data_IF_347614891882
#
_entry.id   IF_347614891882
#
_cell.length_a   1.000
_cell.length_b   1.000
_cell.length_c   1.000
_cell.angle_alpha   90.00
_cell.angle_beta   90.00
_cell.angle_gamma   90.00
#
_symmetry.space_group_name_H-M   'P 1'
#
loop_
_entity.id
_entity.type
_entity.pdbx_description
1 polymer ?
#
# COMPACT_ATOMS: atom_id res chain seq x y z
N UNK A 1 -0.77 18.43 -5.77
CA UNK A 1 -0.31 17.24 -6.01
C UNK A 1 -1.41 16.75 -7.43
N UNK A 2 -0.98 16.21 -8.32
CA UNK A 2 -1.80 15.92 -9.45
C UNK A 2 -1.82 14.42 -9.96
N UNK A 3 -2.55 13.90 -9.95
CA UNK A 3 -2.66 12.26 -10.69
C UNK A 3 -2.99 12.50 -11.85
N UNK A 4 -2.01 11.00 -12.54
CA UNK A 4 -2.22 10.78 -14.52
C UNK A 4 -2.17 9.34 -14.28
N UNK A 5 -3.43 8.82 -14.61
CA UNK A 5 -3.78 7.48 -15.06
C UNK A 5 -3.18 7.01 -16.57
N UNK A 6 -2.86 6.03 -16.57
CA UNK A 6 -2.28 5.70 -17.99
C UNK A 6 -3.08 4.61 -18.61
N UNK A 7 -3.70 4.11 -19.35
CA UNK A 7 -4.31 3.64 -20.29
C UNK A 7 -4.13 3.40 -21.78
N UNK A 8 -3.43 4.06 -22.30
CA UNK A 8 -2.52 4.08 -23.29
C UNK A 8 -2.04 2.98 -24.31
N UNK A 9 -2.09 1.73 -23.53
CA UNK A 9 -1.69 0.43 -23.84
C UNK A 9 -2.35 0.01 -24.95
N UNK A 10 -1.46 -0.57 -26.11
CA UNK A 10 -1.70 -1.16 -27.13
C UNK A 10 -1.83 -2.99 -26.46
N UNK A 11 -2.61 -2.83 -25.72
CA UNK A 11 -2.44 -4.36 -25.14
C UNK A 11 -2.70 -5.46 -26.00
N UNK A 12 -1.91 -6.15 -26.19
CA UNK A 12 -1.96 -7.53 -27.73
C UNK A 12 -2.15 -8.73 -26.93
N UNK A 13 -1.51 -9.18 -25.83
CA UNK A 13 -1.63 -10.69 -25.57
C UNK A 13 -2.96 -10.95 -25.37
N UNK A 14 -3.62 -10.65 -24.07
CA UNK A 14 -5.17 -10.69 -23.72
C UNK A 14 -6.07 -10.86 -24.49
N UNK A 15 -6.14 -9.41 -25.27
CA UNK A 15 -6.74 -9.96 -26.43
C UNK A 15 -7.04 -10.55 -27.46
N UNK A 16 -5.44 -10.88 -28.23
CA UNK A 16 -5.92 -11.62 -29.03
C UNK A 16 -6.09 -13.54 -28.40
N UNK A 17 -5.50 -13.69 -26.95
CA UNK A 17 -6.01 -15.17 -26.15
C UNK A 17 -7.54 -14.65 -25.84
N UNK A 18 -8.23 -13.60 -25.77
CA UNK A 18 -9.79 -13.70 -25.98
C UNK A 18 -10.52 -13.79 -27.00
N UNK A 19 -9.68 -13.35 -27.88
CA UNK A 19 -10.30 -13.40 -29.72
C UNK A 19 -10.55 -15.18 -29.85
N UNK A 20 -9.08 -15.55 -29.31
CA UNK A 20 -9.05 -17.08 -29.96
C UNK A 20 -9.24 -18.46 -28.64
N UNK A 21 -10.17 -17.80 -27.67
CA UNK A 21 -11.17 -18.39 -26.85
C UNK A 21 -11.54 -19.81 -27.52
N UNK A 22 -11.40 -20.82 -26.95
CA UNK A 22 -12.28 -21.86 -28.43
C UNK A 22 -13.83 -22.22 -27.33
N UNK A 23 -13.70 -21.53 -25.71
CA UNK A 23 -14.71 -21.93 -25.01
C UNK A 23 -15.86 -21.08 -25.28
N UNK A 24 -15.96 -19.75 -25.72
CA UNK A 24 -16.75 -18.66 -25.56
C UNK A 24 -16.61 -17.67 -24.48
N UNK A 25 -16.59 -18.19 -23.58
CA UNK A 25 -16.36 -17.59 -22.03
C UNK A 25 -16.46 -16.15 -21.84
N UNK A 26 -15.74 -15.47 -22.61
CA UNK A 26 -14.76 -14.40 -22.93
C UNK A 26 -15.07 -13.81 -24.20
N UNK A 27 -15.58 -14.17 -24.85
CA UNK A 27 -16.47 -13.60 -26.28
C UNK A 27 -16.73 -12.49 -26.08
N UNK A 28 -17.85 -12.20 -25.19
CA UNK A 28 -18.31 -10.65 -25.10
C UNK A 28 -17.08 -9.39 -24.75
N UNK A 29 -16.05 -9.59 -24.49
CA UNK A 29 -14.86 -9.04 -23.62
C UNK A 29 -14.36 -8.88 -24.50
N UNK A 30 -13.98 -8.87 -25.72
CA UNK A 30 -13.20 -9.24 -27.02
C UNK A 30 -13.63 -7.56 -27.61
N UNK A 31 -12.03 -7.03 -27.83
CA UNK A 31 -11.85 -5.37 -28.32
C UNK A 31 -12.36 -4.63 -26.66
N UNK A 32 -12.44 -4.89 -25.71
CA UNK A 32 -12.51 -4.41 -24.29
C UNK A 32 -11.39 -3.82 -23.99
N UNK A 33 -10.95 -2.60 -23.67
CA UNK A 33 -9.51 -2.00 -23.63
C UNK A 33 -9.46 -2.70 -21.29
N UNK A 34 -8.43 -3.00 -21.78
CA UNK A 34 -7.66 -4.33 -20.03
C UNK A 34 -8.52 -3.65 -18.86
N UNK A 35 -7.87 -2.09 -19.00
CA UNK A 35 -8.11 -1.16 -17.82
C UNK A 35 -9.82 -1.12 -17.45
N UNK A 36 -10.54 -1.44 -18.32
CA UNK A 36 -12.18 -1.12 -18.26
C UNK A 36 -12.72 -2.93 -17.94
N UNK A 37 -11.79 -4.26 -18.13
CA UNK A 37 -12.58 -5.37 -18.17
C UNK A 37 -12.63 -5.61 -16.45
N UNK A 38 -13.30 -6.56 -16.07
CA UNK A 38 -13.79 -6.97 -14.82
C UNK A 38 -13.07 -6.96 -14.01
N UNK A 39 -13.21 -6.13 -12.98
CA UNK A 39 -11.79 -6.89 -11.66
C UNK A 39 -13.01 -7.17 -10.44
N UNK A 40 -12.76 -6.99 -9.22
CA UNK A 40 -13.12 -7.93 -7.90
C UNK A 40 -14.36 -7.55 -7.90
N UNK A 41 -15.36 -8.06 -7.48
CA UNK A 41 -17.03 -8.08 -7.43
C UNK A 41 -17.47 -7.31 -8.43
N UNK A 42 -16.56 -7.39 -9.79
CA UNK A 42 -17.47 -7.32 -10.74
C UNK A 42 -17.41 -6.01 -11.20
N UNK A 43 -16.45 -4.75 -10.60
CA UNK A 43 -16.51 -3.29 -10.96
C UNK A 43 -15.36 -3.67 -12.14
N UNK A 44 -14.90 -2.46 -12.71
CA UNK A 44 -13.93 -2.14 -14.15
C UNK A 44 -12.71 -1.77 -13.20
N UNK A 45 -11.76 -2.50 -13.91
CA UNK A 45 -10.25 -1.98 -13.29
C UNK A 45 -10.11 -0.49 -12.76
N UNK A 46 -10.74 0.37 -13.80
CA UNK A 46 -10.61 1.66 -13.49
C UNK A 46 -11.17 2.27 -12.81
N UNK A 47 -11.99 1.95 -12.62
CA UNK A 47 -13.64 2.26 -11.27
C UNK A 47 -12.76 2.28 -10.40
N UNK A 48 -11.90 1.04 -9.62
CA UNK A 48 -11.27 0.74 -8.59
C UNK A 48 -10.20 1.97 -8.21
N UNK A 49 -9.49 2.38 -9.27
CA UNK A 49 -8.34 3.44 -9.17
C UNK A 49 -9.23 4.69 -9.19
N UNK A 50 -10.55 5.22 -9.69
CA UNK A 50 -11.26 6.38 -10.12
C UNK A 50 -11.81 6.58 -8.55
N UNK A 51 -12.36 5.40 -7.62
CA UNK A 51 -12.48 5.47 -6.47
C UNK A 51 -11.23 5.66 -5.05
N UNK A 52 -10.15 5.32 -6.05
CA UNK A 52 -9.84 5.82 -5.25
C UNK A 52 -8.26 7.17 -4.86
N UNK A 53 -8.74 7.95 -6.30
CA UNK A 53 -7.79 9.07 -6.61
C UNK A 53 -9.23 10.29 -6.37
N UNK A 54 -10.14 10.15 -6.64
CA UNK A 54 -11.27 11.16 -7.09
C UNK A 54 -11.66 11.83 -5.58
N UNK A 55 -10.74 11.70 -4.52
CA UNK A 55 -10.96 12.29 -3.08
C UNK A 55 -10.20 13.61 -2.95
N UNK A 56 -11.21 14.68 -3.18
CA UNK A 56 -10.36 15.83 -3.89
C UNK A 56 -8.86 16.93 -2.97
N UNK A 57 -9.31 15.53 -1.22
CA UNK A 57 -8.49 16.32 -0.25
C UNK A 57 -6.99 16.12 -0.47
N UNK A 58 -6.74 15.19 -1.07
CA UNK A 58 -5.67 14.44 -2.17
C UNK A 58 -4.96 15.08 -3.49
N UNK A 59 -5.60 15.23 -4.24
CA UNK A 59 -5.52 15.92 -5.65
C UNK A 59 -5.99 16.74 -5.95
N UNK A 60 -5.37 17.82 -6.48
CA UNK A 60 -5.88 18.75 -7.50
C UNK A 60 -7.08 18.39 -8.71
N UNK A 61 -6.38 17.83 -9.40
CA UNK A 61 -6.46 17.67 -10.52
C UNK A 61 -6.15 15.64 -10.92
N UNK A 62 -7.42 15.21 -11.74
CA UNK A 62 -6.88 13.42 -12.20
C UNK A 62 -7.04 13.73 -13.80
N UNK A 63 -6.19 12.97 -14.36
CA UNK A 63 -5.93 12.60 -16.01
C UNK A 63 -5.43 11.75 -16.37
N UNK A 64 -6.71 11.33 -17.41
CA UNK A 64 -6.86 10.09 -18.08
C UNK A 64 -6.20 10.07 -19.17
N UNK A 65 -5.18 9.41 -19.52
CA UNK A 65 -4.11 9.63 -20.95
C UNK A 65 -4.36 7.89 -21.27
N UNK A 66 -4.96 7.90 -23.04
CA UNK A 66 -5.73 6.90 -23.46
C UNK A 66 -5.17 7.21 -25.29
N UNK A 67 -5.12 6.04 -25.40
CA UNK A 67 -4.61 5.95 -27.21
C UNK A 67 -6.13 6.39 -28.34
N UNK A 68 -5.91 6.56 -29.42
CA UNK A 68 -7.10 7.16 -30.32
C UNK A 68 -8.08 5.38 -30.64
N UNK A 69 -7.48 4.59 -30.89
CA UNK A 69 -7.90 3.70 -30.79
C UNK A 69 -8.95 2.95 -30.10
N UNK A 70 -9.11 3.60 -28.15
CA UNK A 70 -9.67 3.19 -27.24
C UNK A 70 -10.75 4.47 -26.93
N UNK A 71 -9.61 5.50 -27.50
CA UNK A 71 -10.33 6.98 -26.88
C UNK A 71 -11.84 6.68 -26.35
N UNK A 72 -13.03 6.11 -27.30
CA UNK A 72 -14.44 5.87 -27.21
C UNK A 72 -14.90 5.60 -25.84
N UNK A 73 -13.82 4.32 -25.87
CA UNK A 73 -14.29 3.59 -24.55
C UNK A 73 -13.94 4.46 -23.27
N UNK A 74 -13.25 5.24 -23.08
CA UNK A 74 -12.15 6.16 -21.96
C UNK A 74 -13.72 7.53 -21.87
N UNK A 75 -13.78 7.76 -22.97
CA UNK A 75 -15.18 8.78 -23.02
C UNK A 75 -16.49 8.61 -22.72
N UNK A 76 -16.46 6.97 -22.84
CA UNK A 76 -18.09 6.84 -22.36
C UNK A 76 -17.83 6.24 -20.92
N UNK A 77 -16.83 5.67 -19.96
CA UNK A 77 -16.37 5.32 -19.28
C UNK A 77 -16.56 6.30 -18.38
N UNK A 78 -15.83 7.61 -18.63
CA UNK A 78 -15.62 9.11 -17.74
C UNK A 78 -16.85 9.52 -17.77
N UNK A 79 -17.85 9.84 -18.53
CA UNK A 79 -19.22 10.34 -18.50
C UNK A 79 -20.47 9.36 -17.40
N UNK A 80 -20.22 8.15 -17.87
CA UNK A 80 -20.70 7.33 -16.55
C UNK A 80 -20.27 7.14 -15.26
N UNK A 81 -19.17 7.51 -15.03
CA UNK A 81 -18.54 7.45 -13.38
C UNK A 81 -18.18 9.03 -12.99
N UNK A 82 -18.70 10.32 -13.59
CA UNK A 82 -18.60 11.50 -13.05
C UNK A 82 -17.23 12.13 -13.18
N UNK A 83 -16.61 11.53 -14.42
CA UNK A 83 -15.18 11.96 -14.72
C UNK A 83 -14.78 13.04 -15.29
N UNK A 84 -13.84 14.24 -15.33
CA UNK A 84 -14.04 15.42 -16.14
C UNK A 84 -13.81 15.08 -17.77
N UNK A 85 -14.40 15.00 -18.85
CA UNK A 85 -14.10 14.61 -20.29
C UNK A 85 -13.26 14.93 -20.36
N UNK A 86 -12.89 16.50 -20.18
CA UNK A 86 -11.69 17.73 -20.46
C UNK A 86 -10.37 17.51 -20.30
N UNK A 87 -10.51 16.35 -19.31
CA UNK A 87 -9.10 15.80 -18.10
C UNK A 87 -8.79 14.58 -19.19
N UNK A 88 -9.48 13.92 -20.44
CA UNK A 88 -9.32 12.96 -21.36
C UNK A 88 -8.44 13.36 -22.17
N UNK A 89 -6.89 12.91 -21.74
CA UNK A 89 -6.02 12.83 -22.70
C UNK A 89 -5.54 12.04 -24.10
N UNK A 90 -5.56 12.50 -25.53
CA UNK A 90 -5.61 11.15 -26.45
C UNK A 90 -4.40 11.66 -27.11
N UNK A 91 -3.25 10.28 -26.91
CA UNK A 91 -1.67 10.55 -27.26
C UNK A 91 -1.73 10.49 -29.03
N UNK A 92 -3.21 10.01 -29.55
CA UNK A 92 -3.61 10.29 -31.30
C UNK A 92 -2.66 8.80 -31.87
N UNK A 93 -1.93 7.79 -30.97
CA UNK A 93 -1.52 6.62 -31.29
C UNK A 93 -3.09 5.79 -31.82
N UNK A 94 -3.14 4.76 -32.89
CA UNK A 94 -4.16 3.98 -33.69
C UNK A 94 -3.79 2.35 -33.82
N UNK A 95 -1.95 2.23 -33.15
CA UNK A 95 -1.37 0.92 -33.30
C UNK A 95 -0.35 0.41 -32.19
N UNK A 96 0.01 -0.80 -32.07
CA UNK A 96 1.29 -0.96 -31.38
C UNK A 96 2.37 -0.26 -32.03
N UNK A 97 2.55 0.18 -32.99
CA UNK A 97 3.77 0.61 -33.96
C UNK A 97 3.95 2.28 -34.25
N UNK A 98 2.88 2.75 -34.24
CA UNK A 98 2.84 4.50 -33.49
C UNK A 98 2.51 5.18 -32.30
N UNK A 99 2.76 4.13 -31.15
CA UNK A 99 2.59 4.34 -30.01
C UNK A 99 3.95 5.23 -29.55
N UNK A 100 3.36 6.68 -28.65
CA UNK A 100 4.43 7.35 -28.22
C UNK A 100 5.56 6.45 -27.28
N UNK A 101 4.74 5.74 -26.55
CA UNK A 101 5.48 5.00 -25.72
C UNK A 101 5.22 6.12 -23.73
N UNK A 102 5.48 5.28 -22.81
CA UNK A 102 4.42 5.40 -21.51
C UNK A 102 5.22 7.11 -21.75
N UNK A 103 6.48 7.07 -21.32
CA UNK A 103 7.16 8.52 -20.52
C UNK A 103 6.69 9.26 -22.01
N UNK A 104 6.33 9.38 -22.99
CA UNK A 104 5.96 10.30 -23.76
C UNK A 104 4.42 10.56 -23.80
N UNK A 105 3.49 9.47 -23.06
CA UNK A 105 2.27 9.85 -22.89
C UNK A 105 2.04 10.98 -21.77
N UNK A 106 3.18 10.93 -20.57
CA UNK A 106 3.03 11.46 -19.48
C UNK A 106 3.93 12.37 -20.04
N UNK A 107 4.98 12.96 -20.48
CA UNK A 107 5.12 14.46 -20.78
C UNK A 107 4.00 14.91 -21.51
N UNK A 108 3.39 14.31 -22.54
CA UNK A 108 2.22 15.05 -23.32
C UNK A 108 1.04 15.31 -22.56
N UNK A 109 0.86 14.24 -21.36
CA UNK A 109 -0.13 14.74 -20.66
C UNK A 109 0.10 16.43 -19.78
N UNK A 110 1.54 16.51 -19.31
CA UNK A 110 1.82 17.81 -19.13
C UNK A 110 2.30 18.67 -19.86
N UNK A 111 2.53 18.59 -20.52
CA UNK A 111 2.88 19.47 -21.32
C UNK A 111 1.41 19.88 -21.83
N UNK A 112 0.58 19.34 -22.67
CA UNK A 112 -0.72 19.52 -23.15
C UNK A 112 -1.66 20.60 -22.12
N UNK A 113 -1.45 20.01 -21.14
CA UNK A 113 -2.03 20.94 -19.37
C UNK A 113 -1.44 21.39 -18.77
N UNK A 114 -0.77 21.89 -19.30
CA UNK A 114 0.67 22.47 -18.48
C UNK A 114 0.57 22.54 -16.76
N UNK A 115 0.95 21.09 -16.91
CA UNK A 115 1.31 21.26 -14.86
C UNK A 115 2.31 21.38 -14.80
N UNK A 116 1.98 22.17 -13.41
CA UNK A 116 3.34 22.87 -12.59
C UNK A 116 3.14 22.30 -10.93
N UNK A 117 2.83 20.92 -11.08
CA UNK A 117 2.68 20.52 -9.50
C UNK A 117 3.05 19.10 -8.97
N UNK A 118 3.72 18.50 -8.53
CA UNK A 118 4.01 17.00 -8.12
C UNK A 118 3.12 16.27 -8.84
N UNK A 119 3.65 14.78 -9.31
CA UNK A 119 3.04 13.75 -10.42
C UNK A 119 2.80 12.81 -9.47
N UNK A 120 1.55 11.98 -9.32
CA UNK A 120 1.48 10.90 -9.00
C UNK A 120 0.73 10.06 -10.29
N UNK A 121 1.72 9.06 -10.55
CA UNK A 121 1.60 8.57 -12.18
C UNK A 121 1.32 7.02 -11.76
N UNK A 122 -0.07 6.25 -12.28
CA UNK A 122 -0.57 5.39 -12.08
C UNK A 122 -0.72 4.66 -13.57
N UNK A 123 -0.65 3.31 -13.47
CA UNK A 123 -1.31 2.02 -14.61
C UNK A 123 -2.72 1.98 -14.26
N UNK A 124 -3.51 2.91 -15.08
CA UNK A 124 -5.27 2.40 -14.90
C UNK A 124 -5.26 1.05 -15.20
N UNK A 125 -4.48 -0.52 -15.86
CA UNK A 125 -4.57 -1.32 -16.01
C UNK A 125 -4.35 -2.41 -14.85
N UNK A 126 -3.84 -1.40 -14.29
CA UNK A 126 -3.16 -2.47 -13.01
C UNK A 126 -4.24 -3.00 -11.69
N UNK A 127 -4.41 -4.40 -11.47
CA UNK A 127 -5.39 -4.85 -10.30
C UNK A 127 -4.92 -5.03 -9.18
N UNK A 128 -5.55 -3.77 -8.26
CA UNK A 128 -5.26 -3.92 -7.07
C UNK A 128 -6.56 -5.25 -6.20
N UNK A 129 -6.17 -5.75 -5.49
CA UNK A 129 -7.11 -6.67 -5.12
C UNK A 129 -7.78 -5.98 -3.66
N UNK A 130 -6.92 -5.43 -2.97
CA UNK A 130 -7.38 -4.72 -1.98
C UNK A 130 -7.65 -4.07 -1.89
N UNK A 131 -9.83 -3.40 -1.41
CA UNK A 131 -9.95 -2.56 -2.27
C UNK A 131 -10.11 -1.87 -0.70
N UNK A 132 -9.28 -1.80 -0.17
CA UNK A 132 -8.71 -1.18 1.57
C UNK A 132 -7.07 -0.24 0.75
N UNK A 133 -7.16 -0.15 0.04
CA UNK A 133 -5.83 0.17 -0.53
C UNK A 133 -5.79 1.94 -0.46
N UNK A 134 -4.70 2.62 0.96
CA UNK A 134 -4.84 3.62 1.39
C UNK A 134 -3.69 4.38 0.59
N UNK A 135 -4.25 5.28 -0.28
CA UNK A 135 -3.77 6.32 -1.25
C UNK A 135 -2.88 7.71 -0.74
N UNK A 136 -3.62 7.91 0.64
CA UNK A 136 -2.90 9.10 1.49
C UNK A 136 -1.94 8.46 1.76
N UNK A 137 -1.54 6.54 2.71
CA UNK A 137 -0.39 6.54 2.86
C UNK A 137 0.63 7.26 2.08
N UNK A 138 0.66 6.66 0.96
CA UNK A 138 1.69 6.37 -0.35
C UNK A 138 1.98 7.77 -0.03
N UNK A 139 1.10 9.45 -0.43
CA UNK A 139 1.31 10.67 -0.92
C UNK A 139 1.97 10.84 0.76
N UNK A 140 1.62 10.36 2.04
CA UNK A 140 2.22 10.93 3.19
C UNK A 140 3.75 10.49 3.20
N UNK A 141 4.03 9.40 2.61
CA UNK A 141 5.11 9.08 2.75
C UNK A 141 6.08 9.38 1.06
N UNK A 142 5.86 9.94 0.25
CA UNK A 142 6.23 10.49 -0.65
C UNK A 142 7.22 11.84 0.22
N UNK A 143 5.77 12.70 0.96
CA UNK A 143 6.07 14.30 1.48
C UNK A 143 6.92 13.97 2.33
N UNK A 144 7.22 13.09 3.49
CA UNK A 144 8.19 12.68 4.01
C UNK A 144 9.81 12.58 3.73
N UNK A 145 9.69 11.88 2.36
CA UNK A 145 10.97 11.63 1.66
C UNK A 145 11.54 12.71 0.88
N UNK A 146 13.13 13.21 0.77
CA UNK A 146 13.73 14.01 0.09
C UNK A 146 13.34 14.15 -1.36
N UNK A 147 13.31 13.06 -1.75
CA UNK A 147 12.80 12.62 -3.44
C UNK A 147 12.01 11.73 -3.57
N UNK A 148 12.02 11.30 -4.94
CA UNK A 148 10.90 10.54 -5.89
C UNK A 148 10.33 8.72 -5.12
N UNK A 149 9.33 9.30 -4.84
CA UNK A 149 8.69 7.69 -4.69
C UNK A 149 8.31 6.64 -5.68
N UNK A 150 8.66 5.25 -5.74
CA UNK A 150 7.99 4.20 -6.68
C UNK A 150 7.89 3.07 -5.67
N UNK A 151 6.82 2.92 -5.80
CA UNK A 151 6.05 1.39 -5.89
C UNK A 151 6.12 0.38 -6.08
N UNK A 152 7.11 -0.54 -5.09
CA UNK A 152 7.26 -1.75 -5.67
C UNK A 152 6.52 -3.34 -4.81
N UNK A 153 6.75 -4.63 -5.43
CA UNK A 153 6.28 -5.79 -4.79
C UNK A 153 7.00 -6.77 -5.07
N UNK A 154 6.76 -8.05 -3.81
CA UNK A 154 8.19 -9.24 -4.08
C UNK A 154 7.45 -10.31 -4.73
N UNK A 155 8.38 -10.41 -6.21
CA UNK A 155 7.47 -11.62 -7.33
C UNK A 155 7.52 -12.59 -6.71
N UNK A 156 6.73 -13.60 -6.87
CA UNK A 156 5.80 -15.14 -6.39
C UNK A 156 7.56 -15.93 -7.18
N UNK A 157 7.61 -16.88 -7.20
CA UNK A 157 8.67 -17.94 -7.29
C UNK A 157 7.87 -18.23 -8.79
N UNK A 158 7.21 -18.36 -8.87
CA UNK A 158 6.91 -18.31 -10.89
C UNK A 158 6.98 -17.14 -11.73
N UNK A 159 7.10 -16.31 -11.54
CA UNK A 159 7.56 -14.84 -11.90
C UNK A 159 8.62 -14.76 -11.77
N UNK A 160 8.93 -14.57 -13.64
CA UNK A 160 10.18 -14.14 -13.95
C UNK A 160 11.00 -12.70 -13.76
N UNK A 161 12.10 -12.45 -13.30
CA UNK A 161 12.72 -10.94 -13.19
C UNK A 161 12.86 -10.49 -14.87
N UNK A 162 12.96 -11.26 -15.83
CA UNK A 162 12.96 -10.59 -16.89
C UNK A 162 11.80 -10.19 -17.39
N UNK A 163 10.64 -10.39 -16.97
CA UNK A 163 9.68 -9.16 -17.79
C UNK A 163 9.24 -8.33 -16.80
N UNK A 164 9.97 -7.66 -15.44
CA UNK A 164 9.14 -6.30 -15.04
C UNK A 164 10.27 -5.77 -14.41
N UNK A 165 10.31 -4.74 -14.57
CA UNK A 165 11.64 -3.41 -13.36
C UNK A 165 12.09 -4.42 -12.60
N UNK A 166 13.01 -4.72 -11.97
CA UNK A 166 13.57 -5.04 -11.22
C UNK A 166 14.43 -3.89 -10.47
N UNK A 167 14.23 -3.81 -8.84
CA UNK A 167 14.54 -2.61 -7.79
C UNK A 167 15.16 -3.22 -6.80
N UNK A 168 16.57 -2.67 -6.07
CA UNK A 168 17.59 -3.17 -5.48
C UNK A 168 17.33 -1.94 -4.19
N UNK A 169 16.68 -2.18 -3.13
CA UNK A 169 16.27 -1.34 -2.33
C UNK A 169 17.15 -1.50 -0.61
N UNK A 170 17.73 -0.56 -0.36
CA UNK A 170 18.17 -0.53 0.69
C UNK A 170 17.50 -0.44 2.08
N UNK A 171 17.27 -1.13 3.08
CA UNK A 171 16.80 -1.99 4.34
C UNK A 171 16.20 -0.50 4.99
N UNK A 172 17.76 -0.12 5.61
CA UNK A 172 17.67 1.13 6.58
C UNK A 172 16.96 2.63 5.90
N UNK A 173 17.28 3.02 4.60
CA UNK A 173 16.80 3.98 4.26
C UNK A 173 16.01 3.94 3.44
N UNK A 174 15.59 2.87 2.77
CA UNK A 174 14.41 2.77 1.88
C UNK A 174 14.61 2.99 0.87
N UNK A 175 16.03 4.02 -0.08
CA UNK A 175 16.18 4.37 -1.37
C UNK A 175 16.54 3.26 -2.29
N UNK A 176 16.34 3.21 -3.56
CA UNK A 176 16.76 2.73 -4.67
C UNK A 176 17.96 2.65 -4.88
N UNK A 177 18.46 2.07 -5.14
CA UNK A 177 20.15 1.94 -5.17
C UNK A 177 20.21 1.41 -6.21
N UNK A 178 19.28 0.66 -7.21
CA UNK A 178 19.36 0.10 -8.18
C UNK A 178 18.40 -0.27 -9.06
N UNK A 179 17.82 0.15 -10.37
CA UNK A 179 16.65 0.06 -11.31
C UNK A 179 17.21 -0.90 -12.12
N UNK A 180 16.92 -1.79 -12.50
CA UNK A 180 17.30 -2.50 -13.64
C UNK A 180 15.75 -2.94 -14.54
N UNK A 181 15.75 -2.41 -15.75
CA UNK A 181 14.63 -2.87 -16.81
C UNK A 181 14.74 -4.57 -17.38
N UNK A 182 14.02 -5.26 -17.04
CA UNK A 182 13.90 -6.62 -17.88
C UNK A 182 15.29 -7.06 -17.75
N UNK A 183 15.93 -7.64 -16.78
CA UNK A 183 17.21 -7.90 -16.20
C UNK A 183 16.95 -9.05 -17.03
N UNK A 184 18.34 -9.88 -17.58
CA UNK A 184 18.27 -11.02 -17.45
C UNK A 184 18.55 -11.89 -16.64
N UNK A 185 18.32 -12.89 -16.89
CA UNK A 185 18.98 -14.22 -14.83
C UNK A 185 20.18 -13.86 -14.83
N UNK A 186 20.13 -13.41 -13.10
CA UNK A 186 21.51 -13.47 -12.69
C UNK A 186 21.89 -12.62 -12.28
N UNK A 187 21.80 -11.36 -12.93
CA UNK A 187 22.30 -10.14 -12.77
C UNK A 187 22.02 -9.15 -11.55
N UNK A 188 20.58 -9.76 -10.73
CA UNK A 188 20.64 -9.48 -9.39
C UNK A 188 20.06 -10.38 -9.05
N UNK A 189 20.31 -10.58 -7.06
CA UNK A 189 19.56 -11.68 -6.86
C UNK A 189 18.15 -10.81 -5.99
N UNK A 190 17.94 -9.53 -6.37
CA UNK A 190 16.51 -9.03 -6.00
C UNK A 190 15.50 -9.53 -6.51
N UNK A 191 14.11 -9.61 -6.09
CA UNK A 191 12.98 -9.98 -6.51
C UNK A 191 12.13 -9.20 -6.24
N UNK A 192 12.19 -8.00 -5.83
CA UNK A 192 11.56 -6.78 -5.55
C UNK A 192 11.28 -5.98 -6.85
N UNK A 193 9.88 -6.09 -7.99
CA UNK A 193 9.37 -5.60 -9.30
C UNK A 193 8.94 -4.21 -8.51
N UNK A 194 9.57 -3.22 -9.47
CA UNK A 194 8.83 -2.01 -9.43
C UNK A 194 7.49 -1.95 -10.51
N UNK A 195 6.52 -1.36 -10.31
CA UNK A 195 5.16 -1.43 -11.17
C UNK A 195 4.89 0.34 -11.62
N UNK A 196 4.08 0.09 -12.42
CA UNK A 196 3.62 1.77 -12.71
C UNK A 196 3.08 3.01 -11.92
N UNK A 197 3.63 3.02 -10.88
CA UNK A 197 3.09 3.05 -9.32
C UNK A 197 3.90 4.39 -8.96
N UNK A 198 4.32 5.70 -9.20
CA UNK A 198 5.22 6.68 -8.90
C UNK A 198 4.57 7.91 -8.43
N UNK A 199 5.34 8.38 -7.28
CA UNK A 199 5.28 10.12 -7.02
C UNK A 199 6.41 10.71 -7.91
N UNK A 200 6.34 11.88 -8.52
CA UNK A 200 7.45 12.62 -9.04
C UNK A 200 7.10 13.99 -8.39
N UNK A 201 8.35 14.54 -8.10
CA UNK A 201 8.45 15.69 -7.84
C UNK A 201 8.22 16.87 -8.97
N UNK A 202 8.20 17.51 -9.41
CA UNK A 202 7.60 18.78 -10.29
C UNK A 202 9.46 18.73 -10.89
N UNK A 203 10.06 19.15 -9.96
CA UNK A 203 11.58 19.47 -10.51
C UNK A 203 12.15 18.23 -11.53
N UNK A 204 11.72 17.12 -10.78
CA UNK A 204 11.99 15.78 -11.91
C UNK A 204 11.42 15.64 -12.89
N UNK A 205 10.36 16.05 -13.04
CA UNK A 205 9.73 15.91 -14.45
C UNK A 205 9.95 16.88 -15.50
N UNK A 206 11.11 17.87 -14.97
CA UNK A 206 12.14 18.38 -16.12
C UNK A 206 12.56 17.63 -17.13
N UNK A 207 13.14 16.48 -16.42
CA UNK A 207 13.95 15.45 -17.11
C UNK A 207 13.17 14.75 -18.28
N UNK A 208 11.88 14.92 -18.51
CA UNK A 208 11.03 13.69 -19.28
C UNK A 208 11.62 14.48 -20.79
N UNK A 209 11.76 15.90 -21.33
CA UNK A 209 12.05 16.15 -22.52
C UNK A 209 13.51 15.51 -22.78
N UNK A 210 14.73 15.58 -21.93
CA UNK A 210 15.78 15.17 -21.86
C UNK A 210 16.01 13.59 -22.39
N UNK A 211 15.37 13.12 -21.26
CA UNK A 211 15.41 11.37 -21.82
C UNK A 211 14.31 11.04 -23.50
N UNK A 212 13.48 11.83 -23.35
CA UNK A 212 12.63 11.48 -24.91
C UNK A 212 13.22 11.56 -26.04
N UNK A 213 14.34 13.30 -26.04
CA UNK A 213 15.51 13.40 -26.94
C UNK A 213 16.55 12.17 -26.92
N UNK A 214 16.79 10.88 -25.96
CA UNK A 214 17.82 10.37 -25.70
C UNK A 214 17.40 8.77 -26.47
N UNK A 215 16.15 8.83 -26.38
CA UNK A 215 14.70 7.72 -27.26
C UNK A 215 14.56 8.01 -27.85
N UNK A 216 15.16 7.63 -29.71
CA UNK A 216 15.13 7.39 -31.33
C UNK A 216 13.54 6.24 -31.20
N UNK A 217 13.44 5.37 -30.54
CA UNK A 217 12.33 4.21 -30.82
C UNK A 217 11.33 4.21 -29.80
N UNK A 218 10.19 4.33 -30.26
CA UNK A 218 8.78 4.36 -28.63
C UNK A 218 9.13 3.14 -27.90
N UNK A 219 9.72 1.77 -27.57
CA UNK A 219 10.14 0.72 -27.23
C UNK A 219 10.97 1.49 -26.25
N UNK A 220 12.04 2.11 -26.49
CA UNK A 220 12.75 2.49 -25.44
C UNK A 220 12.16 3.80 -24.33
N UNK A 221 11.54 4.07 -24.39
CA UNK A 221 10.71 5.22 -24.10
C UNK A 221 9.51 4.70 -22.83
N UNK A 222 10.17 3.57 -22.52
CA UNK A 222 9.52 3.10 -21.24
C UNK A 222 9.73 3.76 -19.79
N UNK A 223 8.45 3.11 -18.86
CA UNK A 223 9.54 3.93 -17.44
C UNK A 223 10.43 3.01 -16.98
N UNK A 224 10.70 1.90 -17.35
CA UNK A 224 11.68 1.04 -17.02
C UNK A 224 12.90 1.73 -16.88
N UNK A 225 12.56 2.46 -18.50
CA UNK A 225 13.96 3.31 -19.08
C UNK A 225 14.79 4.02 -18.44
N UNK A 226 13.50 4.58 -18.14
CA UNK A 226 13.65 6.25 -17.37
C UNK A 226 14.12 6.38 -16.27
N UNK A 227 13.42 5.25 -15.17
CA UNK A 227 14.14 4.84 -13.71
C UNK A 227 15.55 4.50 -14.21
N UNK A 228 15.84 3.54 -14.71
CA UNK A 228 17.03 3.02 -15.11
C UNK A 228 18.34 4.06 -15.23
N UNK A 229 18.19 5.12 -16.09
CA UNK A 229 18.33 6.37 -16.37
C UNK A 229 18.71 7.19 -15.58
N UNK A 230 17.29 7.54 -14.53
CA UNK A 230 17.52 8.31 -13.62
C UNK A 230 18.79 8.14 -12.19
N UNK A 231 17.92 6.73 -11.83
CA UNK A 231 18.64 6.34 -10.79
C UNK A 231 19.94 6.05 -11.11
N UNK A 232 20.58 4.96 -11.84
CA UNK A 232 21.68 4.51 -12.00
C UNK A 232 22.89 5.89 -12.59
N UNK A 233 22.22 6.89 -13.70
CA UNK A 233 22.98 7.71 -14.53
C UNK A 233 22.90 8.93 -14.02
N UNK A 234 21.87 9.36 -13.60
CA UNK A 234 21.70 10.51 -12.78
C UNK A 234 22.04 10.83 -11.32
N UNK A 235 21.40 9.20 -10.66
CA UNK A 235 22.02 9.01 -9.00
C UNK A 235 20.96 9.97 -8.35
N UNK A 236 19.54 10.35 -9.06
CA UNK A 236 18.75 10.50 -8.06
C UNK A 236 18.07 9.60 -7.28
N UNK A 237 18.11 10.58 -5.97
CA UNK A 237 17.42 10.01 -4.78
C UNK A 237 16.00 9.57 -5.19
N UNK A 238 15.56 7.67 -5.50
CA UNK A 238 14.53 7.70 -5.28
C UNK A 238 14.23 6.66 -4.18
N UNK A 239 12.84 6.65 -2.98
CA UNK A 239 12.83 5.73 -2.38
C UNK A 239 11.63 4.49 -2.95
N UNK A 240 11.84 3.62 -1.92
CA UNK A 240 10.69 2.87 -2.41
C UNK A 240 9.72 2.56 -1.67
N UNK A 241 8.42 2.36 -1.82
CA UNK A 241 7.54 1.71 -1.03
C UNK A 241 7.08 0.33 -1.61
N UNK A 242 6.73 -0.80 0.23
CA UNK A 242 6.56 -2.26 -0.78
C UNK A 242 4.99 -2.36 -0.49
N UNK A 243 4.36 -2.69 -1.28
CA UNK A 243 2.88 -2.83 -1.42
C UNK A 243 2.88 -4.44 -0.99
N UNK A 244 1.75 -4.51 0.03
CA UNK A 244 0.86 -5.65 0.84
C UNK A 244 0.62 -6.74 -0.32
N UNK A 245 0.76 -8.07 -0.35
CA UNK A 245 0.36 -9.14 -1.11
C UNK A 245 -0.99 -8.98 -1.58
N UNK A 246 -1.29 -8.73 -2.86
CA UNK A 246 -2.68 -8.42 -3.42
C UNK A 246 -2.42 -7.63 -4.59
N UNK A 247 -1.82 -7.57 -5.40
CA UNK A 247 -1.52 -6.43 -6.39
C UNK A 247 -1.28 -7.88 -7.49
N UNK A 248 -1.77 -8.17 -8.42
CA UNK A 248 -1.83 -9.38 -9.20
C UNK A 248 -1.90 -9.76 -10.84
N UNK A 249 -2.51 -8.55 -11.16
CA UNK A 249 -2.16 -7.84 -12.62
C UNK A 249 -1.57 -7.00 -12.72
N UNK A 250 0.14 -6.65 -13.20
CA UNK A 250 0.64 -5.79 -13.62
C UNK A 250 1.49 -6.28 -15.03
N UNK A 251 1.38 -5.78 -15.66
CA UNK A 251 2.21 -5.91 -16.82
C UNK A 251 1.31 -6.35 -18.26
N UNK A 252 2.40 -7.17 -18.35
CA UNK A 252 1.56 -8.27 -19.89
C UNK A 252 0.92 -9.61 -19.29
N UNK A 253 -0.27 -9.27 -19.28
CA UNK A 253 -0.67 -10.91 -18.59
C UNK A 253 -1.75 -11.76 -19.82
N UNK A 254 -1.49 -12.98 -19.44
CA UNK A 254 -2.41 -14.00 -20.34
C UNK A 254 -3.78 -14.37 -19.79
N UNK A 255 -4.45 -15.02 -20.50
CA UNK A 255 -6.13 -15.22 -20.11
C UNK A 255 -5.61 -16.14 -19.27
N UNK A 256 -4.78 -17.30 -19.38
CA UNK A 256 -4.64 -17.93 -18.00
C UNK A 256 -4.43 -17.13 -16.37
N UNK A 257 -3.70 -16.24 -16.25
CA UNK A 257 -3.54 -15.53 -15.23
C UNK A 257 -4.77 -14.85 -14.84
N UNK A 258 -5.67 -13.96 -15.95
CA UNK A 258 -6.55 -13.28 -15.78
C UNK A 258 -8.06 -14.41 -15.29
N UNK A 259 -7.46 -15.50 -15.25
CA UNK A 259 -8.84 -16.41 -15.40
C UNK A 259 -8.87 -16.64 -13.65
N UNK A 260 -7.37 -17.44 -13.40
CA UNK A 260 -7.24 -17.65 -12.55
C UNK A 260 -6.95 -16.79 -11.13
N UNK A 261 -6.97 -15.38 -11.66
CA UNK A 261 -7.55 -14.21 -10.70
C UNK A 261 -9.00 -14.43 -10.42
N UNK A 262 -9.38 -14.32 -11.75
CA UNK A 262 -11.04 -14.38 -11.22
C UNK A 262 -11.88 -15.27 -10.24
N UNK A 263 -11.13 -16.69 -10.57
CA UNK A 263 -11.21 -18.14 -9.93
C UNK A 263 -11.09 -17.52 -8.53
N UNK A 264 -10.20 -17.18 -8.43
CA UNK A 264 -9.40 -16.91 -6.50
C UNK A 264 -10.17 -15.73 -5.91
N UNK A 265 -10.92 -14.94 -6.85
CA UNK A 265 -11.22 -13.74 -5.82
C UNK A 265 -12.66 -13.90 -6.08
N UNK A 266 -13.43 -14.78 -6.82
CA UNK A 266 -15.08 -15.14 -7.40
C UNK A 266 -15.18 -16.34 -5.74
N UNK A 267 -14.27 -17.46 -5.78
CA UNK A 267 -14.20 -17.96 -4.38
C UNK A 267 -13.68 -18.04 -3.23
N UNK A 268 -12.85 -16.48 -3.03
CA UNK A 268 -13.15 -16.06 -2.03
C UNK A 268 -14.26 -16.06 -1.01
N UNK A 269 -14.75 -16.87 -0.08
CA UNK A 269 -15.72 -16.96 0.80
C UNK A 269 -15.94 -14.97 1.01
N UNK A 270 -17.32 -14.48 0.45
CA UNK A 270 -17.28 -12.95 1.58
C UNK A 270 -17.39 -13.34 2.95
N UNK A 271 -17.61 -14.63 3.52
CA UNK A 271 -17.92 -15.07 4.89
C UNK A 271 -16.96 -16.18 5.95
N UNK A 272 -16.01 -16.36 5.22
CA UNK A 272 -14.68 -17.37 5.94
C UNK A 272 -14.17 -16.66 7.13
N UNK A 273 -15.08 -16.49 8.02
CA UNK A 273 -14.84 -15.99 9.37
C UNK A 273 -12.91 -16.22 9.55
N UNK A 274 -12.65 -15.04 8.96
CA UNK A 274 -11.15 -15.27 9.78
C UNK A 274 -11.00 -15.91 11.04
N UNK A 275 -9.73 -16.60 11.03
CA UNK A 275 -9.64 -17.55 12.33
C UNK A 275 -9.10 -16.03 13.38
N UNK A 276 -9.64 -15.68 14.40
CA UNK A 276 -9.13 -15.03 15.45
C UNK A 276 -7.35 -15.06 15.69
N UNK A 277 -6.54 -14.27 15.73
CA UNK A 277 -5.38 -14.01 16.28
C UNK A 277 -5.22 -13.84 17.67
N UNK A 278 -4.72 -14.47 18.29
CA UNK A 278 -4.44 -14.18 19.95
C UNK A 278 -2.94 -14.59 20.10
N UNK A 279 -2.62 -13.46 20.81
CA UNK A 279 -0.80 -13.34 21.18
C UNK A 279 -1.04 -12.91 22.65
N UNK A 280 -0.21 -13.71 23.88
CA UNK A 280 -0.38 -13.76 24.77
C UNK A 280 1.00 -13.25 25.23
N UNK A 281 1.35 -12.22 25.96
CA UNK A 281 2.79 -11.69 26.66
C UNK A 281 2.84 -11.83 28.13
N UNK A 282 3.58 -12.40 28.60
CA UNK A 282 3.99 -12.24 29.86
C UNK A 282 4.47 -11.15 30.54
N UNK A 283 4.15 -10.87 32.16
CA UNK A 283 4.55 -9.64 32.68
C UNK A 283 6.01 -10.27 33.02
N UNK A 284 6.59 -8.86 33.04
CA UNK A 284 7.78 -8.80 33.37
C UNK A 284 7.99 -7.70 34.52
N UNK A 285 9.35 -8.57 35.71
CA UNK A 285 9.31 -8.10 37.27
C UNK A 285 11.34 -7.63 36.60
N UNK A 286 11.40 -6.44 36.90
CA UNK A 286 12.56 -6.03 37.30
C UNK A 286 13.14 -5.72 38.19
N UNK A 287 14.29 -6.01 38.64
CA UNK A 287 15.27 -5.74 39.70
C UNK A 287 16.09 -4.71 39.48
N UNK A 288 16.18 -3.89 39.98
CA UNK A 288 16.68 -2.27 39.26
C UNK A 288 17.96 -2.07 40.56
N UNK A 289 18.83 -2.44 39.95
CA UNK A 289 19.96 -2.17 41.29
C UNK A 289 20.04 -0.42 41.18
N UNK A 290 20.14 -0.45 42.84
CA UNK A 290 20.90 1.16 43.21
C UNK A 290 22.15 1.38 42.87
N UNK A 291 22.27 3.05 42.20
CA UNK A 291 23.80 3.47 41.80
C UNK A 291 24.66 2.61 43.12
N UNK A 292 24.27 3.34 44.00
CA UNK A 292 25.15 2.97 45.18
C UNK A 292 25.35 1.63 45.83
N UNK A 293 24.84 0.52 45.41
CA UNK A 293 24.83 -1.03 45.74
C UNK A 293 26.33 -1.92 44.69
N UNK A 294 27.09 -1.04 44.01
CA UNK A 294 28.07 -1.65 43.29
C UNK A 294 27.47 -2.31 41.71
N UNK A 295 26.12 -2.36 41.76
CA UNK A 295 25.54 -2.65 40.55
C UNK A 295 25.40 -1.45 39.05
N UNK A 296 25.98 0.08 39.70
CA UNK A 296 26.01 1.19 38.92
C UNK A 296 24.45 1.04 38.07
N UNK A 297 23.12 0.51 38.38
CA UNK A 297 21.89 1.25 38.39
C UNK A 297 21.88 0.06 37.27
N UNK A 298 22.33 -0.80 36.71
CA UNK A 298 21.97 -1.73 35.72
C UNK A 298 20.88 -2.80 36.15
N UNK A 299 19.96 -3.08 35.64
CA UNK A 299 18.69 -3.83 35.55
C UNK A 299 18.53 -5.35 35.39
N UNK A 300 18.31 -6.35 36.04
CA UNK A 300 17.71 -7.50 35.66
C UNK A 300 16.34 -7.35 35.47
N UNK A 301 16.21 -7.64 34.34
CA UNK A 301 14.63 -8.11 33.75
C UNK A 301 14.13 -9.80 33.99
N UNK A 302 13.12 -10.40 34.18
CA UNK A 302 12.71 -11.76 34.16
C UNK A 302 11.21 -11.80 34.28
N UNK A 303 10.30 -12.71 33.07
CA UNK A 303 9.75 -12.84 32.79
C UNK A 303 8.54 -13.61 33.96
N UNK A 304 7.81 -13.47 34.60
CA UNK A 304 6.75 -13.90 35.39
C UNK A 304 5.46 -14.86 34.67
N UNK A 305 5.07 -16.32 34.49
CA UNK A 305 4.34 -16.91 33.61
C UNK A 305 3.21 -16.63 34.43
N UNK A 306 3.12 -16.43 35.84
CA UNK A 306 1.57 -16.24 36.32
C UNK A 306 0.82 -15.04 35.90
N UNK A 307 1.57 -13.82 35.60
CA UNK A 307 0.86 -12.66 34.82
C UNK A 307 0.94 -12.92 33.74
N UNK A 308 -0.03 -12.33 32.99
CA UNK A 308 -0.26 -12.24 30.96
C UNK A 308 -1.06 -11.22 30.84
N UNK A 309 -0.60 -10.29 29.83
CA UNK A 309 -1.61 -9.89 29.20
C UNK A 309 -2.26 -10.33 27.29
N UNK A 310 -3.34 -10.84 27.23
CA UNK A 310 -3.50 -11.45 26.37
C UNK A 310 -4.70 -10.34 25.12
N UNK A 311 -3.89 -10.49 23.94
CA UNK A 311 -4.51 -9.95 22.72
C UNK A 311 -5.08 -10.57 21.85
N UNK A 312 -6.40 -10.63 21.34
CA UNK A 312 -7.52 -11.05 20.50
C UNK A 312 -7.52 -10.17 18.92
N UNK A 313 -6.76 -10.27 17.98
CA UNK A 313 -7.70 -9.79 16.44
C UNK A 313 -8.33 -10.61 15.63
N UNK A 314 -9.31 -9.67 15.79
CA UNK A 314 -10.97 -10.56 15.09
C UNK A 314 -10.42 -9.42 13.45
N UNK A 315 -10.73 -9.80 12.44
CA UNK A 315 -11.22 -8.97 11.30
C UNK A 315 -12.56 -8.81 11.21
N UNK A 316 -13.37 -7.54 11.17
CA UNK A 316 -14.20 -6.63 11.03
C UNK A 316 -14.81 -5.75 9.93
N UNK A 317 -15.94 -5.47 9.56
CA UNK A 317 -16.16 -4.76 8.84
C UNK A 317 -15.32 -3.37 9.31
N UNK A 318 -15.84 -2.61 10.49
CA UNK A 318 -15.32 -1.57 11.23
C UNK A 318 -14.16 -1.69 12.24
N UNK A 319 -13.23 -0.67 12.41
CA UNK A 319 -12.07 -0.84 13.70
C UNK A 319 -12.60 -0.74 14.35
N UNK A 320 -12.46 -1.84 15.98
CA UNK A 320 -13.16 -1.18 17.08
C UNK A 320 -12.32 -1.89 17.83
N UNK A 321 -12.21 -1.04 19.36
CA UNK A 321 -11.28 -1.35 20.16
C UNK A 321 -12.48 -1.84 20.89
N UNK A 322 -12.42 -3.21 21.76
CA UNK A 322 -13.80 -3.62 22.45
C UNK A 322 -13.13 -3.67 23.94
N UNK A 323 -13.86 -2.43 24.63
CA UNK A 323 -13.72 -2.07 26.18
C UNK A 323 -13.67 -3.61 27.33
N UNK A 324 -12.62 -3.85 28.20
CA UNK A 324 -13.32 -5.05 28.71
C UNK A 324 -13.66 -4.86 29.82
N UNK A 325 -14.59 -5.66 29.67
CA UNK A 325 -15.90 -5.45 30.88
C UNK A 325 -15.82 -5.10 32.51
N UNK A 326 -14.56 -5.91 32.87
CA UNK A 326 -14.28 -5.18 34.07
C UNK A 326 -13.03 -4.27 34.16
N UNK A 327 -12.19 -3.87 33.49
CA UNK A 327 -11.30 -3.30 33.13
C UNK A 327 -11.47 -1.40 32.77
N UNK A 328 -12.30 -1.72 32.03
CA UNK A 328 -12.58 -0.29 31.02
C UNK A 328 -14.12 -0.16 31.39
N UNK A 329 -15.02 -0.41 32.49
CA UNK A 329 -15.93 -0.14 32.76
C UNK A 329 -16.59 1.34 32.20
N UNK A 330 -17.84 1.30 31.90
CA UNK A 330 -18.34 2.50 30.98
C UNK A 330 -20.36 2.60 31.84
N UNK A 331 -20.54 1.65 32.05
CA UNK A 331 -21.92 1.41 33.11
C UNK A 331 -21.71 1.41 34.37
N UNK A 332 -22.09 1.68 35.37
CA UNK A 332 -21.77 1.89 37.05
C UNK A 332 -23.12 1.51 37.33
N UNK A 333 -23.64 0.70 38.71
CA UNK A 333 -24.59 0.69 39.32
C UNK A 333 -25.04 2.15 39.67
N UNK A 334 -24.28 3.11 40.26
CA UNK A 334 -24.83 4.37 40.57
C UNK A 334 -23.06 5.36 40.84
N UNK A 335 -23.64 6.05 41.24
CA UNK A 335 -22.05 7.39 41.56
C UNK A 335 -21.58 6.99 42.61
N UNK A 336 -21.99 6.27 43.79
CA UNK A 336 -21.06 5.82 44.34
C UNK A 336 -20.18 4.60 44.21
N UNK A 337 -20.45 3.80 43.33
CA UNK A 337 -20.01 2.70 42.38
C UNK A 337 -18.65 3.04 41.80
N UNK A 338 -18.98 3.95 40.87
CA UNK A 338 -18.30 4.92 40.35
C UNK A 338 -16.77 5.50 41.18
N UNK A 339 -17.65 6.04 42.35
CA UNK A 339 -16.05 6.58 43.06
C UNK A 339 -15.44 5.81 43.58
N UNK A 340 -16.36 4.66 44.07
CA UNK A 340 -14.96 3.79 44.85
C UNK A 340 -14.07 3.00 43.76
N UNK A 341 -14.91 2.39 42.44
CA UNK A 341 -13.95 2.10 41.88
C UNK A 341 -12.80 2.95 40.94
N UNK A 342 -13.33 4.08 40.50
CA UNK A 342 -12.26 5.14 40.18
C UNK A 342 -11.26 5.30 41.24
N UNK A 343 -11.54 5.18 42.54
CA UNK A 343 -10.49 5.88 43.69
C UNK A 343 -9.78 4.68 43.78
N UNK A 344 -10.18 3.62 43.93
CA UNK A 344 -9.52 2.43 43.98
C UNK A 344 -8.58 2.10 42.32
N UNK A 345 -8.59 1.74 41.45
CA UNK A 345 -8.20 0.94 39.99
C UNK A 345 -7.93 2.18 39.36
N UNK A 346 -8.47 3.07 39.49
CA UNK A 346 -7.94 4.62 38.83
C UNK A 346 -9.29 5.17 37.40
N UNK A 347 -9.03 5.65 36.86
CA UNK A 347 -9.63 5.87 35.65
C UNK A 347 -9.77 5.26 34.19
N UNK A 348 -8.75 4.34 34.45
CA UNK A 348 -8.07 4.37 33.00
C UNK A 348 -7.36 2.59 32.66
N UNK A 349 -7.86 2.36 32.13
CA UNK A 349 -7.66 0.70 31.68
C UNK A 349 -6.61 0.60 30.26
N UNK A 350 -6.87 -0.65 29.76
CA UNK A 350 -6.16 -0.63 29.02
C UNK A 350 -7.14 -0.56 26.84
N UNK A 351 -8.09 0.02 27.07
CA UNK A 351 -8.08 0.40 25.90
C UNK A 351 -7.13 2.02 24.89
N UNK A 352 -6.47 2.92 26.49
CA UNK A 352 -5.40 3.76 25.81
C UNK A 352 -4.25 3.10 25.00
N UNK A 353 -3.88 1.88 25.62
CA UNK A 353 -2.82 0.96 25.25
C UNK A 353 -3.13 0.17 23.81
N UNK A 354 -4.52 -0.32 23.95
CA UNK A 354 -4.74 -0.74 22.52
C UNK A 354 -5.02 0.83 21.24
N UNK A 355 -5.29 1.31 21.56
CA UNK A 355 -4.70 2.52 21.12
C UNK A 355 -3.69 2.91 20.53
N UNK A 356 -2.63 3.06 21.77
CA UNK A 356 -1.54 3.78 21.44
C UNK A 356 -0.16 2.49 20.65
N UNK A 357 -1.23 1.51 20.57
CA UNK A 357 -0.26 0.23 20.22
C UNK A 357 -0.78 0.42 18.70
N UNK A 358 -1.82 0.82 17.99
CA UNK A 358 -2.34 0.59 16.86
C UNK A 358 -1.67 1.99 16.26
N UNK A 359 -1.37 3.35 16.95
CA UNK A 359 -0.82 4.22 16.27
C UNK A 359 0.59 4.22 16.05
N UNK A 360 0.92 3.22 16.76
CA UNK A 360 3.05 3.08 17.17
C UNK A 360 2.47 2.09 15.73
N UNK A 361 1.90 1.21 15.47
CA UNK A 361 2.24 0.43 14.48
C UNK A 361 2.37 1.01 13.19
N UNK A 362 0.76 2.28 12.71
CA UNK A 362 0.62 3.00 12.01
C UNK A 362 1.96 3.96 11.33
N UNK A 363 2.44 4.24 12.61
CA UNK A 363 4.06 4.70 12.39
C UNK A 363 4.85 4.25 11.73
N UNK A 364 5.14 2.83 12.26
CA UNK A 364 5.67 2.55 12.10
C UNK A 364 6.11 1.72 11.11
N UNK A 365 4.82 1.20 10.21
CA UNK A 365 5.07 0.75 9.19
C UNK A 365 4.79 1.85 8.18
N UNK A 366 4.30 3.43 8.09
CA UNK A 366 4.72 4.27 7.62
C UNK A 366 5.93 4.81 7.53
N UNK A 367 7.30 4.41 8.45
CA UNK A 367 8.48 4.84 8.42
C UNK A 367 9.13 3.62 7.99
N UNK A 368 8.76 2.74 8.01
CA UNK A 368 9.49 1.56 7.12
C UNK A 368 8.68 1.34 5.74
N UNK A 369 8.17 2.63 5.39
CA UNK A 369 8.14 2.12 3.87
C UNK A 369 6.99 0.95 3.18
N UNK A 370 5.76 0.60 4.54
CA UNK A 370 4.99 -0.54 4.52
C UNK A 370 3.91 0.05 4.26
N UNK A 371 3.01 -0.27 2.94
CA UNK A 371 1.90 0.02 2.80
C UNK A 371 0.53 -0.59 3.71
N UNK A 372 0.06 -0.37 4.34
CA UNK A 372 -1.52 -1.15 5.50
C UNK A 372 -2.53 -1.03 4.10
N UNK A 373 -2.96 -1.89 4.40
CA UNK A 373 -4.62 -2.29 4.05
C UNK A 373 -5.46 -1.54 5.24
N UNK A 374 -6.87 -0.78 4.64
CA UNK A 374 -7.43 -0.34 5.42
C UNK A 374 -9.07 -1.37 5.83
N UNK A 375 -8.25 -3.04 5.60
CA UNK A 375 -8.93 -3.30 6.41
C UNK A 375 -8.83 -3.48 7.99
N UNK A 376 -10.70 -3.64 8.08
CA UNK A 376 -10.57 -3.08 9.28
C UNK A 376 -10.40 -4.29 10.57
N UNK A 377 -10.48 -4.33 11.55
CA UNK A 377 -10.37 -5.59 12.99
C UNK A 377 -10.84 -4.73 14.12
N UNK A 378 -11.69 -6.20 14.75
CA UNK A 378 -11.84 -5.96 15.94
C UNK A 378 -10.23 -6.24 17.38
N UNK A 379 -9.87 -5.42 17.92
CA UNK A 379 -9.27 -5.72 18.85
C UNK A 379 -9.67 -5.83 19.97
N UNK A 380 -9.86 -6.93 20.84
CA UNK A 380 -9.95 -7.26 22.71
C UNK A 380 -9.00 -7.33 23.17
N UNK A 381 -8.55 -7.32 24.45
CA UNK A 381 -7.67 -7.66 25.23
C UNK A 381 -8.17 -8.83 26.61
N UNK A 382 -7.57 -9.39 27.42
CA UNK A 382 -7.56 -9.95 28.47
C UNK A 382 -6.72 -9.75 29.18
N UNK A 383 -6.57 -9.37 30.77
CA UNK A 383 -5.36 -9.91 31.72
C UNK A 383 -5.75 -10.26 33.01
N UNK A 384 -4.63 -11.28 33.27
CA UNK A 384 -4.81 -10.91 35.50
C UNK A 384 -3.68 -10.66 35.60
N UNK A 385 -3.31 -9.62 34.98
CA UNK A 385 -2.23 -8.59 35.64
C UNK A 385 -2.73 -7.63 36.84
N UNK A 386 -2.67 -8.09 38.03
CA UNK A 386 -3.09 -6.67 39.44
C UNK A 386 -3.11 -5.74 39.16
N UNK A 387 -4.17 -5.09 38.90
CA UNK A 387 -4.35 -3.42 39.18
C UNK A 387 -3.40 -3.03 40.79
N UNK A 388 -2.84 -1.70 40.95
CA UNK A 388 -2.24 -1.24 42.02
C UNK A 388 -0.82 -2.16 42.50
N UNK A 389 -0.15 -2.34 41.83
CA UNK A 389 0.78 -2.63 42.74
C UNK A 389 1.98 -1.47 42.53
N UNK A 390 1.73 -0.07 43.41
CA UNK A 390 2.65 0.23 43.34
C UNK A 390 2.25 1.25 44.68
N UNK A 391 2.20 0.51 46.10
CA UNK A 391 1.88 0.83 47.24
C UNK A 391 3.30 1.51 47.83
N UNK A 392 3.62 2.76 48.23
CA UNK A 392 4.91 3.31 48.50
C UNK A 392 5.03 2.93 49.91
N UNK A 393 5.91 1.76 50.44
CA UNK A 393 6.53 1.27 51.81
C UNK A 393 7.91 0.65 51.21
N UNK A 394 8.90 1.39 51.46
CA UNK A 394 9.89 1.15 52.13
C UNK A 394 10.59 -0.14 51.52
N UNK A 395 10.75 -0.19 50.51
CA UNK A 395 12.25 -1.27 50.14
C UNK A 395 12.31 -2.38 48.60
N UNK A 396 12.85 -1.37 47.91
CA UNK A 396 13.36 -2.64 46.45
C UNK A 396 12.51 -3.00 45.54
N UNK A 397 11.64 -3.39 45.78
CA UNK A 397 10.86 -4.21 44.53
C UNK A 397 9.67 -2.36 44.05
N UNK A 398 10.42 -2.69 42.57
CA UNK A 398 9.18 -2.09 41.45
C UNK A 398 8.73 -2.74 40.47
N UNK A 399 7.52 -3.20 40.79
CA UNK A 399 7.13 -4.03 39.72
C UNK A 399 6.12 -2.79 38.65
N UNK A 400 7.21 -2.04 38.07
CA UNK A 400 6.46 -1.17 37.08
C UNK A 400 5.60 -1.66 35.69
N UNK A 401 4.66 -2.06 35.56
CA UNK A 401 4.02 -1.86 34.19
C UNK A 401 4.64 -1.19 32.81
N UNK A 402 5.90 -1.62 32.80
CA UNK A 402 7.06 -1.08 31.63
C UNK A 402 6.14 -1.64 30.34
N UNK A 403 5.57 -1.00 29.61
CA UNK A 403 5.30 -1.12 28.00
C UNK A 403 5.09 -2.90 27.80
N UNK A 404 4.55 -3.65 28.26
CA UNK A 404 4.29 -5.08 27.68
C UNK A 404 2.87 -5.08 26.99
N UNK A 405 3.12 -4.20 25.55
CA UNK A 405 2.53 -4.65 24.39
C UNK A 405 3.16 -4.55 23.37
#
# INVERSE_FOLDING_TARGET
MICILLVAGHGTVLETQIKNDDTGLYSQLAGVPKALLPGTGGKKILDFWWEAVRMRQLFTEVYLVTNADKFKYFERWATANDFPLENVVNDGSTTLEDRLGAVADLELAIRSRRLQDDVMVVAGDMLCADQNFDIAQVIRFFRSEPGELMIYYELEESEKSSSRGIVEVCRETHRITRFLEKPHEGLTASRLASVVFYCIQRETLTHLPDFLKLQTRATDRSFGRFWEWLVNEKQLDVFGMKLPTGFQLIGQVGLSDYTRWLTHYSTKPQDALAKPITCRSFARVGLMGNPSDGFNGKTIAMSICNFWAEVTLLESQTLVLLPHPLNDPTEFGSLQDLFCISRKEGYLGGLRLLQATCKKFYQFCSKQGLALTKQNFTLKYDTNIPRQVVRNRSAGLRVRREKVM
#
